data_IF_844754130326
#
_entry.id   IF_844754130326
#
_cell.length_a   1.000
_cell.length_b   1.000
_cell.length_c   1.000
_cell.angle_alpha   90.00
_cell.angle_beta   90.00
_cell.angle_gamma   90.00
#
_symmetry.space_group_name_H-M   'P 1'
#
loop_
_entity.id
_entity.type
_entity.pdbx_description
1 polymer ?
#
# COMPACT_ATOMS: atom_id res chain seq x y z
N UNK A 1 -20.86 -3.98 5.28
CA UNK A 1 -22.03 -5.50 4.37
C UNK A 1 -21.22 -6.71 4.54
N UNK A 2 -21.82 -7.81 4.86
CA UNK A 2 -21.76 -9.00 4.78
C UNK A 2 -21.37 -9.62 3.09
N UNK A 3 -20.27 -10.05 3.31
CA UNK A 3 -20.29 -11.02 1.36
C UNK A 3 -21.23 -12.22 2.14
N UNK A 4 -22.40 -12.16 1.73
CA UNK A 4 -22.90 -13.59 2.00
C UNK A 4 -22.18 -14.71 1.47
N UNK A 5 -21.22 -14.79 0.19
CA UNK A 5 -21.06 -15.87 -0.79
C UNK A 5 -19.23 -15.99 0.04
N UNK A 6 -18.70 -14.86 0.94
CA UNK A 6 -17.52 -15.38 1.51
C UNK A 6 -17.95 -15.95 2.69
N UNK A 7 -19.16 -15.67 3.12
CA UNK A 7 -19.79 -16.45 4.61
C UNK A 7 -20.06 -17.75 3.89
N UNK A 8 -20.92 -17.87 2.72
CA UNK A 8 -21.25 -19.23 2.24
C UNK A 8 -20.16 -20.34 2.25
N UNK A 9 -19.21 -20.01 1.26
CA UNK A 9 -17.94 -20.87 1.36
C UNK A 9 -17.06 -20.51 2.30
N UNK A 10 -17.16 -20.19 3.15
CA UNK A 10 -17.01 -20.83 4.79
C UNK A 10 -17.00 -22.00 5.48
N UNK A 11 -18.73 -22.14 4.93
CA UNK A 11 -19.39 -22.89 5.20
C UNK A 11 -19.05 -24.26 4.63
N UNK A 12 -18.52 -25.62 5.35
CA UNK A 12 -18.27 -26.86 4.97
C UNK A 12 -18.62 -27.74 3.24
N UNK A 13 -20.11 -27.34 4.08
CA UNK A 13 -21.30 -27.83 2.32
C UNK A 13 -21.17 -26.74 1.41
N UNK A 14 -21.08 -25.51 1.67
CA UNK A 14 -20.78 -24.19 0.54
C UNK A 14 -19.48 -24.39 -0.40
N UNK A 15 -18.31 -24.78 0.51
CA UNK A 15 -16.95 -24.84 -0.14
C UNK A 15 -17.47 -26.20 -0.66
N UNK A 16 -17.72 -27.23 -0.68
CA UNK A 16 -17.48 -28.29 -1.49
C UNK A 16 -18.45 -28.31 -2.29
N UNK A 17 -19.34 -27.56 -2.66
CA UNK A 17 -20.34 -27.03 -4.04
C UNK A 17 -19.35 -25.76 -4.78
N UNK A 18 -19.40 -24.86 -4.03
CA UNK A 18 -18.27 -23.87 -4.64
C UNK A 18 -16.93 -24.58 -5.59
N UNK A 19 -16.42 -25.30 -4.59
CA UNK A 19 -15.46 -26.27 -5.31
C UNK A 19 -15.85 -27.29 -6.61
N UNK A 20 -16.56 -28.00 -6.40
CA UNK A 20 -17.69 -28.50 -7.50
C UNK A 20 -18.02 -28.25 -8.51
N UNK A 21 -18.24 -26.58 -8.63
CA UNK A 21 -18.36 -25.51 -9.78
C UNK A 21 -17.74 -24.57 -9.91
N UNK A 22 -16.38 -25.24 -9.56
CA UNK A 22 -15.11 -24.21 -10.09
C UNK A 22 -15.21 -22.63 -9.84
N UNK A 23 -15.99 -22.44 -8.79
CA UNK A 23 -16.54 -21.14 -8.32
C UNK A 23 -15.22 -20.67 -7.36
N UNK A 24 -14.99 -19.38 -7.44
CA UNK A 24 -14.31 -18.67 -6.38
C UNK A 24 -14.25 -18.66 -4.97
N UNK A 25 -12.96 -19.16 -4.46
CA UNK A 25 -12.95 -19.43 -3.14
C UNK A 25 -12.09 -18.23 -2.65
N UNK A 26 -12.89 -17.20 -1.94
CA UNK A 26 -12.28 -16.04 -0.75
C UNK A 26 -12.02 -17.05 0.61
N UNK A 27 -10.95 -16.50 0.89
CA UNK A 27 -11.04 -16.97 2.09
C UNK A 27 -10.81 -15.53 3.06
N UNK A 28 -10.74 -15.84 4.73
CA UNK A 28 -10.52 -14.97 5.59
C UNK A 28 -8.90 -14.44 5.39
N UNK A 29 -8.67 -13.07 5.23
CA UNK A 29 -7.28 -12.60 4.97
C UNK A 29 -7.04 -12.15 6.43
N UNK A 30 -5.74 -12.63 6.84
CA UNK A 30 -5.10 -12.12 8.09
C UNK A 30 -4.82 -10.95 8.17
N UNK A 31 -5.32 -9.73 8.53
CA UNK A 31 -5.58 -8.44 9.01
C UNK A 31 -4.55 -7.98 9.74
N UNK A 32 -3.99 -7.02 10.00
CA UNK A 32 -2.98 -6.57 11.36
C UNK A 32 -4.11 -6.26 12.16
N UNK A 33 -3.75 -6.74 13.94
CA UNK A 33 -4.54 -6.42 14.87
C UNK A 33 -3.41 -5.13 15.76
N UNK A 34 -4.18 -4.14 16.48
CA UNK A 34 -3.05 -3.69 17.32
C UNK A 34 -2.05 -4.11 18.09
N UNK A 35 -1.24 -4.26 18.55
CA UNK A 35 -0.22 -5.22 19.23
C UNK A 35 0.39 -6.23 18.73
N UNK A 36 0.20 -6.50 17.32
CA UNK A 36 0.46 -7.72 16.74
C UNK A 36 2.04 -7.20 16.32
N UNK A 37 2.57 -8.78 16.38
CA UNK A 37 4.19 -8.44 15.31
C UNK A 37 3.82 -8.25 14.26
N UNK A 38 5.23 -7.38 13.65
CA UNK A 38 5.12 -7.15 12.08
C UNK A 38 4.89 -8.52 11.60
N UNK A 39 5.87 -9.84 12.04
CA UNK A 39 5.79 -10.88 11.10
C UNK A 39 5.30 -12.43 12.07
N UNK A 40 4.30 -12.91 11.36
CA UNK A 40 3.49 -13.43 12.66
C UNK A 40 3.92 -15.15 12.53
N UNK A 41 5.02 -15.05 12.31
CA UNK A 41 5.75 -16.86 11.85
C UNK A 41 6.92 -16.60 10.94
N UNK A 42 7.07 -18.13 11.01
CA UNK A 42 8.79 -18.16 10.27
C UNK A 42 8.84 -17.83 9.07
N UNK A 43 9.96 -16.95 8.80
CA UNK A 43 10.28 -16.58 7.51
C UNK A 43 11.52 -17.37 6.91
N UNK A 44 11.33 -17.87 5.26
CA UNK A 44 12.55 -18.10 4.78
C UNK A 44 13.04 -17.16 4.13
N UNK A 45 14.75 -17.11 4.01
CA UNK A 45 15.34 -15.84 3.44
C UNK A 45 16.31 -16.58 2.36
N UNK A 46 16.29 -15.95 1.33
CA UNK A 46 17.91 -16.72 0.32
C UNK A 46 18.13 -15.32 -0.54
N UNK A 47 19.14 -15.38 -1.01
CA UNK A 47 20.05 -14.60 -2.22
C UNK A 47 20.63 -15.34 -3.40
N UNK A 48 20.10 -13.99 -3.98
CA UNK A 48 21.26 -14.26 -5.62
C UNK A 48 22.89 -14.35 -4.99
N UNK A 49 23.53 -15.14 -6.49
CA UNK A 49 25.23 -14.47 -6.07
C UNK A 49 25.48 -13.02 -6.30
N UNK A 50 26.32 -12.72 -5.71
CA UNK A 50 26.37 -11.46 -5.60
C UNK A 50 25.71 -10.33 -5.29
N UNK A 51 24.41 -10.59 -4.43
CA UNK A 51 23.43 -10.09 -3.63
C UNK A 51 24.29 -8.69 -3.07
N UNK A 52 23.62 -7.31 -3.27
CA UNK A 52 24.19 -6.30 -2.70
C UNK A 52 23.61 -6.06 -1.26
N UNK A 53 22.01 -6.47 -0.90
CA UNK A 53 21.37 -5.78 -0.11
C UNK A 53 20.81 -7.15 0.96
N UNK A 54 21.64 -8.18 0.69
CA UNK A 54 21.31 -8.89 2.04
C UNK A 54 21.60 -8.78 3.19
N UNK A 55 22.98 -8.23 3.59
CA UNK A 55 23.18 -7.27 4.75
C UNK A 55 22.16 -6.44 5.41
N UNK A 56 21.52 -5.45 4.79
CA UNK A 56 20.21 -4.78 5.05
C UNK A 56 19.17 -5.64 5.44
N UNK A 57 18.76 -6.50 4.79
CA UNK A 57 17.61 -7.30 4.91
C UNK A 57 17.41 -8.19 6.21
N UNK A 58 18.72 -8.75 6.31
CA UNK A 58 19.12 -9.44 7.48
C UNK A 58 19.37 -9.02 9.06
N UNK A 59 19.75 -7.26 8.71
CA UNK A 59 19.52 -6.35 9.41
C UNK A 59 18.27 -5.82 10.13
N UNK A 60 17.04 -6.20 9.53
CA UNK A 60 15.94 -5.41 9.37
C UNK A 60 15.31 -6.26 9.80
N UNK A 61 15.28 -7.87 9.30
CA UNK A 61 14.44 -9.49 10.38
C UNK A 61 15.49 -9.54 11.95
N UNK A 62 16.66 -9.33 12.20
CA UNK A 62 17.02 -9.13 13.03
C UNK A 62 16.35 -7.93 14.42
N UNK A 63 16.02 -6.49 13.17
CA UNK A 63 15.12 -5.76 13.89
C UNK A 63 13.72 -6.01 14.95
N UNK A 64 13.52 -7.20 13.42
CA UNK A 64 12.13 -7.66 13.92
C UNK A 64 11.77 -8.62 14.83
N UNK A 65 13.17 -9.62 14.90
CA UNK A 65 13.55 -11.10 15.99
C UNK A 65 12.33 -12.09 15.09
N UNK A 66 12.86 -11.69 13.90
CA UNK A 66 12.13 -12.85 12.77
C UNK A 66 13.11 -14.19 13.29
N UNK A 67 12.25 -14.93 13.26
CA UNK A 67 12.53 -16.11 13.25
C UNK A 67 12.08 -17.56 11.71
N UNK A 68 13.74 -16.80 11.37
CA UNK A 68 14.52 -16.99 9.86
C UNK A 68 14.96 -18.71 9.62
N UNK A 69 14.57 -18.98 8.51
CA UNK A 69 14.92 -20.23 8.03
C UNK A 69 16.07 -19.88 6.59
N UNK A 70 17.46 -20.77 6.58
CA UNK A 70 18.23 -20.55 5.61
C UNK A 70 17.26 -21.48 4.49
N UNK A 71 17.40 -20.78 2.82
CA UNK A 71 17.20 -21.79 1.66
C UNK A 71 17.35 -23.08 1.90
N UNK A 72 17.48 -23.92 1.00
CA UNK A 72 17.95 -25.11 0.24
C UNK A 72 19.53 -24.97 -0.03
N UNK A 73 19.93 -23.89 -0.44
CA UNK A 73 21.27 -23.99 -0.83
C UNK A 73 21.84 -23.13 0.42
N UNK A 74 21.56 -22.31 1.44
CA UNK A 74 21.66 -21.60 2.12
C UNK A 74 22.58 -20.55 1.63
N UNK A 75 22.17 -20.07 0.65
CA UNK A 75 22.52 -19.00 0.12
C UNK A 75 22.81 -17.50 0.79
N UNK A 76 21.69 -17.24 2.38
CA UNK A 76 21.71 -15.95 3.05
C UNK A 76 22.61 -16.31 4.73
N UNK A 77 23.23 -17.68 4.70
CA UNK A 77 23.77 -17.88 5.81
C UNK A 77 25.33 -16.74 6.23
N UNK A 78 25.91 -16.01 5.48
CA UNK A 78 26.81 -14.89 5.51
C UNK A 78 26.29 -13.99 6.24
N UNK A 79 24.86 -13.20 5.87
CA UNK A 79 24.29 -12.22 6.04
C UNK A 79 23.66 -12.09 7.29
N UNK A 80 22.95 -13.65 7.26
CA UNK A 80 22.73 -13.99 8.99
C UNK A 80 23.16 -14.08 9.96
N UNK A 81 24.50 -14.40 9.71
CA UNK A 81 25.80 -14.73 11.00
C UNK A 81 25.93 -13.09 11.15
N UNK A 82 26.33 -12.55 10.01
CA UNK A 82 26.34 -10.91 9.94
C UNK A 82 25.40 -10.03 11.06
N UNK A 83 23.98 -9.86 10.90
CA UNK A 83 23.03 -10.00 11.98
C UNK A 83 23.17 -10.74 13.18
N UNK A 84 24.07 -11.54 13.32
CA UNK A 84 23.55 -12.14 14.73
C UNK A 84 22.38 -12.73 15.03
N UNK A 85 21.62 -13.60 13.28
CA UNK A 85 20.42 -14.44 13.65
C UNK A 85 21.08 -15.80 13.54
N UNK A 86 20.58 -16.61 14.42
CA UNK A 86 20.76 -18.00 14.48
C UNK A 86 19.36 -18.27 13.52
N UNK A 87 19.79 -18.58 12.26
CA UNK A 87 19.25 -19.34 11.55
C UNK A 87 18.92 -20.69 11.84
N UNK A 88 17.61 -21.38 11.20
CA UNK A 88 17.44 -22.79 11.15
C UNK A 88 17.08 -23.05 9.78
N UNK A 89 17.59 -24.28 9.52
CA UNK A 89 17.94 -25.15 8.67
C UNK A 89 16.76 -25.56 7.99
N UNK A 90 15.82 -25.58 6.73
CA UNK A 90 15.18 -25.98 5.88
C UNK A 90 14.47 -27.23 5.97
N UNK A 91 13.75 -27.82 6.71
CA UNK A 91 13.16 -29.17 7.03
C UNK A 91 11.61 -29.37 6.19
N UNK A 92 11.63 -30.83 6.26
CA UNK A 92 10.32 -31.30 5.52
C UNK A 92 9.19 -30.73 6.30
N UNK A 93 8.00 -30.54 5.42
CA UNK A 93 6.94 -30.07 6.09
C UNK A 93 6.78 -28.77 7.51
N UNK A 94 8.09 -27.47 6.82
CA UNK A 94 8.09 -26.64 7.18
C UNK A 94 7.10 -25.86 6.26
N UNK A 95 6.73 -24.46 7.11
CA UNK A 95 5.59 -23.95 6.32
C UNK A 95 5.94 -22.20 6.84
N UNK A 96 6.08 -21.37 6.25
CA UNK A 96 6.71 -20.14 5.98
C UNK A 96 5.62 -18.97 5.83
N UNK A 97 5.62 -18.14 6.49
CA UNK A 97 4.95 -17.08 6.48
C UNK A 97 5.34 -15.76 5.82
N UNK A 98 6.37 -15.66 5.65
CA UNK A 98 7.56 -14.77 4.84
C UNK A 98 8.55 -15.20 3.74
N UNK A 99 8.59 -15.63 2.62
CA UNK A 99 9.87 -15.78 1.18
C UNK A 99 10.22 -14.46 0.96
N UNK A 100 11.16 -14.25 1.63
CA UNK A 100 12.16 -13.13 0.97
C UNK A 100 13.24 -13.47 -0.30
N UNK A 101 13.46 -12.81 -0.72
CA UNK A 101 14.53 -13.23 -2.00
C UNK A 101 14.98 -12.00 -2.25
N UNK A 102 16.84 -11.49 -2.29
CA UNK A 102 17.28 -10.88 -2.50
C UNK A 102 17.91 -11.11 -4.21
N UNK A 103 17.31 -10.50 -5.11
CA UNK A 103 17.61 -10.77 -6.59
C UNK A 103 18.57 -9.50 -7.32
N UNK A 104 18.66 -9.29 -5.94
CA UNK A 104 20.06 -7.67 -6.39
C UNK A 104 21.16 -8.08 -7.33
N UNK A 105 21.42 -9.18 -7.01
CA UNK A 105 22.74 -9.60 -7.79
C UNK A 105 22.62 -10.23 -9.04
N UNK A 106 21.53 -10.19 -9.42
CA UNK A 106 21.14 -10.55 -10.56
C UNK A 106 21.43 -9.88 -12.02
N UNK A 107 22.47 -9.88 -12.69
CA UNK A 107 22.85 -9.21 -13.85
C UNK A 107 22.41 -9.71 -14.82
N UNK A 108 22.19 -11.12 -15.71
CA UNK A 108 21.62 -11.56 -17.03
C UNK A 108 20.67 -12.10 -16.62
N UNK A 109 20.09 -12.50 -17.80
CA UNK A 109 18.71 -13.18 -17.67
C UNK A 109 18.74 -14.92 -17.70
N UNK A 110 19.49 -15.14 -17.94
CA UNK A 110 20.67 -16.45 -17.62
C UNK A 110 20.35 -16.78 -16.00
N UNK A 111 20.83 -16.30 -15.33
CA UNK A 111 20.87 -15.78 -13.71
C UNK A 111 19.24 -15.54 -13.26
N UNK A 112 18.52 -15.37 -13.85
CA UNK A 112 17.24 -15.35 -13.29
C UNK A 112 16.64 -16.73 -12.85
N UNK A 113 17.17 -17.99 -13.16
CA UNK A 113 16.66 -19.09 -12.43
C UNK A 113 17.56 -19.66 -11.17
N UNK A 114 18.14 -18.37 -10.37
CA UNK A 114 17.98 -18.70 -8.88
C UNK A 114 16.82 -17.88 -8.32
N UNK A 115 16.04 -17.13 -9.09
CA UNK A 115 14.75 -17.07 -8.44
C UNK A 115 13.96 -17.88 -8.41
N UNK A 116 13.66 -19.07 -9.69
CA UNK A 116 13.36 -20.36 -9.87
C UNK A 116 13.88 -21.40 -8.97
N UNK A 117 15.03 -21.72 -8.42
CA UNK A 117 15.93 -22.41 -7.57
C UNK A 117 14.96 -21.91 -6.18
N UNK A 118 14.88 -21.02 -5.85
CA UNK A 118 14.57 -20.61 -4.60
C UNK A 118 13.24 -20.96 -4.36
N UNK A 119 12.20 -20.31 -4.92
CA UNK A 119 10.79 -20.56 -4.99
C UNK A 119 10.12 -21.72 -5.14
N UNK A 120 10.70 -22.87 -6.50
CA UNK A 120 10.05 -23.62 -6.70
C UNK A 120 10.07 -24.70 -5.19
N UNK A 121 11.25 -25.11 -4.72
CA UNK A 121 11.22 -26.02 -3.36
C UNK A 121 10.24 -25.95 -2.51
N UNK A 122 9.63 -24.26 -2.56
CA UNK A 122 9.19 -24.11 -1.18
C UNK A 122 7.67 -23.16 -1.81
N UNK A 123 7.25 -23.47 -3.16
CA UNK A 123 6.34 -23.03 -3.35
C UNK A 123 4.95 -23.51 -2.47
N UNK A 124 4.87 -24.69 -2.33
CA UNK A 124 3.77 -25.28 -1.32
C UNK A 124 3.87 -25.40 0.00
N UNK A 125 4.95 -24.45 0.39
CA UNK A 125 5.47 -24.51 1.80
C UNK A 125 4.91 -22.85 2.32
N UNK A 126 4.57 -22.08 1.36
CA UNK A 126 4.14 -20.87 1.74
C UNK A 126 2.53 -21.38 2.51
N UNK A 127 2.28 -20.52 3.38
CA UNK A 127 1.18 -20.57 4.55
C UNK A 127 0.01 -19.92 4.02
N UNK A 128 -0.89 -19.88 4.71
CA UNK A 128 -2.14 -19.16 4.84
C UNK A 128 -1.93 -17.67 4.45
N UNK A 129 -2.29 -16.52 3.80
CA UNK A 129 -2.26 -14.83 4.24
C UNK A 129 -0.59 -14.97 4.04
N UNK A 130 0.10 -15.52 3.55
CA UNK A 130 1.61 -15.54 3.83
C UNK A 130 2.02 -14.42 2.71
N UNK A 131 3.70 -14.19 2.45
CA UNK A 131 3.75 -12.89 2.31
C UNK A 131 5.13 -13.37 1.31
N UNK A 132 5.49 -12.98 -0.40
CA UNK A 132 6.42 -13.52 -1.09
C UNK A 132 6.64 -11.85 -1.55
N UNK A 133 8.08 -11.63 -1.13
CA UNK A 133 8.78 -10.44 -1.61
C UNK A 133 10.00 -10.71 -1.59
N UNK A 134 9.88 -10.31 -3.23
CA UNK A 134 11.65 -9.87 -3.82
C UNK A 134 11.79 -8.70 -3.94
N UNK A 135 13.29 -8.53 -3.79
CA UNK A 135 13.90 -7.28 -3.63
C UNK A 135 15.16 -7.35 -4.68
N UNK A 136 15.00 -6.78 -5.79
CA UNK A 136 16.10 -6.00 -7.00
C UNK A 136 16.29 -4.51 -6.89
N UNK A 137 16.75 -4.30 -8.00
CA UNK A 137 17.39 -3.18 -8.00
C UNK A 137 16.71 -2.28 -9.87
N UNK A 138 16.33 -1.03 -9.09
CA UNK A 138 15.40 -0.17 -10.44
C UNK A 138 15.91 -0.70 -11.69
N UNK A 139 15.35 -1.18 -12.78
CA UNK A 139 15.86 -1.59 -14.09
C UNK A 139 16.45 -0.08 -14.56
N UNK A 140 15.87 1.22 -14.16
CA UNK A 140 16.89 2.50 -14.74
C UNK A 140 17.44 2.62 -14.16
N UNK A 141 18.22 2.21 -13.49
CA UNK A 141 20.05 2.50 -12.82
C UNK A 141 20.31 0.86 -12.97
N UNK A 142 20.03 0.14 -13.59
CA UNK A 142 21.06 -1.06 -14.06
C UNK A 142 21.98 -0.11 -15.30
N UNK A 143 23.21 -1.01 -14.96
CA UNK A 143 24.81 -0.50 -15.88
C UNK A 143 23.99 -1.04 -17.34
N UNK A 144 23.41 -2.12 -16.98
CA UNK A 144 23.62 -2.94 -18.78
C UNK A 144 22.14 -3.03 -19.54
N UNK A 145 21.85 -3.44 -20.12
CA UNK A 145 20.68 -4.16 -21.33
C UNK A 145 20.26 -5.33 -20.69
N UNK A 146 21.23 -6.14 -20.43
CA UNK A 146 21.14 -7.81 -19.91
C UNK A 146 20.19 -7.52 -18.38
N UNK A 147 21.07 -6.71 -17.39
CA UNK A 147 20.89 -6.26 -16.03
C UNK A 147 19.58 -6.09 -16.17
N UNK A 148 19.25 -4.90 -16.80
CA UNK A 148 17.78 -3.83 -16.41
C UNK A 148 16.54 -5.07 -17.46
N UNK A 149 16.43 -5.89 -18.06
CA UNK A 149 16.20 -6.73 -18.51
C UNK A 149 15.70 -8.00 -17.34
N UNK A 150 17.10 -8.25 -16.76
CA UNK A 150 16.75 -9.32 -15.51
C UNK A 150 16.15 -8.81 -14.87
N UNK A 151 16.32 -7.92 -14.02
CA UNK A 151 15.53 -6.77 -13.15
C UNK A 151 14.15 -6.79 -13.35
N UNK A 152 13.74 -6.15 -14.53
CA UNK A 152 12.30 -6.11 -14.92
C UNK A 152 11.54 -7.08 -14.92
N UNK A 153 12.43 -8.23 -15.73
CA UNK A 153 11.87 -9.79 -16.08
C UNK A 153 11.16 -10.32 -13.93
N UNK A 154 11.91 -9.72 -13.22
CA UNK A 154 11.11 -10.27 -11.63
C UNK A 154 9.69 -9.20 -11.48
N UNK A 155 9.25 -8.49 -12.20
CA UNK A 155 8.03 -7.49 -11.91
C UNK A 155 7.04 -8.70 -12.81
N UNK A 156 7.26 -9.51 -13.51
CA UNK A 156 6.24 -10.39 -14.28
C UNK A 156 5.98 -11.92 -13.40
N UNK A 157 7.48 -12.16 -12.61
CA UNK A 157 7.66 -13.26 -11.63
C UNK A 157 6.47 -12.95 -10.46
N UNK A 158 6.70 -11.94 -9.99
CA UNK A 158 5.86 -11.60 -8.85
C UNK A 158 4.56 -11.79 -8.89
N UNK A 159 3.82 -10.50 -9.88
CA UNK A 159 2.70 -11.00 -10.84
C UNK A 159 1.95 -11.80 -10.72
N UNK A 160 2.42 -13.10 -11.20
CA UNK A 160 2.34 -14.49 -11.33
C UNK A 160 1.80 -15.50 -10.43
N UNK A 161 3.23 -14.93 -9.49
CA UNK A 161 3.05 -15.90 -8.03
C UNK A 161 1.78 -15.26 -7.42
N UNK A 162 1.64 -14.36 -7.34
CA UNK A 162 0.12 -12.99 -6.37
C UNK A 162 -0.86 -13.84 -7.29
N UNK A 163 -0.89 -14.70 -8.32
CA UNK A 163 -2.26 -14.98 -8.86
C UNK A 163 -1.94 -16.70 -8.79
N UNK A 164 -1.36 -17.44 -8.82
CA UNK A 164 -1.10 -18.93 -8.33
C UNK A 164 -0.83 -19.47 -7.35
N UNK A 165 -0.46 -18.55 -6.75
CA UNK A 165 -0.46 -18.87 -4.73
C UNK A 165 -1.44 -18.89 -4.12
N UNK A 166 -2.76 -17.99 -4.31
CA UNK A 166 -4.08 -18.42 -4.22
C UNK A 166 -4.09 -18.27 -2.53
N UNK A 167 -4.71 -18.84 -1.92
CA UNK A 167 -5.16 -18.42 -0.23
C UNK A 167 -4.37 -17.42 0.32
N UNK A 168 -4.46 -16.33 -0.37
CA UNK A 168 -4.73 -14.91 0.50
C UNK A 168 -3.04 -14.59 0.20
N UNK A 169 -2.43 -15.15 -0.20
CA UNK A 169 -0.90 -14.86 -0.35
C UNK A 169 -0.77 -13.68 -1.31
N UNK A 170 -0.15 -12.80 -0.78
CA UNK A 170 0.45 -11.62 -1.81
C UNK A 170 1.77 -11.97 -2.36
N UNK A 171 1.97 -11.23 -3.23
CA UNK A 171 3.39 -11.04 -3.64
C UNK A 171 4.00 -9.57 -3.84
N UNK A 172 5.29 -9.27 -3.97
CA UNK A 172 5.87 -7.66 -3.95
C UNK A 172 6.63 -7.92 -4.34
N UNK A 173 7.19 -6.80 -5.27
CA UNK A 173 8.54 -6.63 -5.43
C UNK A 173 9.33 -5.12 -5.08
N UNK A 174 10.10 -5.27 -4.45
CA UNK A 174 10.47 -4.19 -3.91
C UNK A 174 12.23 -3.74 -4.79
N UNK A 175 12.29 -2.53 -5.97
CA UNK A 175 13.48 -2.08 -6.16
C UNK A 175 14.17 -1.02 -5.22
N UNK A 176 14.93 -1.35 -4.77
CA UNK A 176 15.73 -0.57 -3.80
C UNK A 176 17.01 0.19 -4.43
N UNK A 177 17.04 1.33 -4.86
CA UNK A 177 18.26 2.14 -5.09
C UNK A 177 19.69 1.43 -4.55
N UNK A 178 20.92 1.18 -5.06
CA UNK A 178 21.85 0.79 -4.14
C UNK A 178 22.70 1.91 -3.40
N UNK A 179 22.35 2.79 -3.30
CA UNK A 179 22.49 3.78 -2.35
C UNK A 179 21.93 4.28 -1.00
N UNK A 180 20.22 3.51 -1.46
CA UNK A 180 19.19 3.66 -0.21
C UNK A 180 18.92 2.51 0.54
N UNK A 181 20.05 1.59 0.76
CA UNK A 181 19.38 0.34 1.28
C UNK A 181 19.19 0.67 2.71
N UNK A 182 19.66 1.37 3.10
CA UNK A 182 18.62 1.85 5.06
C UNK A 182 17.69 2.38 4.66
N UNK A 183 17.17 2.81 3.70
CA UNK A 183 15.77 3.45 3.39
C UNK A 183 14.64 1.81 3.51
N UNK A 184 15.01 0.84 3.63
CA UNK A 184 14.12 -0.65 3.43
C UNK A 184 13.48 -0.91 4.37
N UNK A 185 13.66 -0.51 5.71
CA UNK A 185 13.54 -1.31 6.94
C UNK A 185 11.78 -0.96 7.11
N UNK A 186 11.19 0.01 6.77
CA UNK A 186 9.40 0.40 6.54
C UNK A 186 8.88 -0.05 5.68
N UNK A 187 9.10 -0.43 4.26
CA UNK A 187 8.82 -1.10 3.39
C UNK A 187 8.79 -2.36 3.37
N UNK A 188 9.94 -3.19 3.59
CA UNK A 188 10.43 -4.48 4.21
C UNK A 188 8.80 -5.08 5.45
N UNK A 189 8.82 -3.66 6.38
CA UNK A 189 8.08 -4.24 7.37
C UNK A 189 6.72 -4.30 7.42
N UNK A 190 6.29 -3.17 5.80
CA UNK A 190 4.64 -3.32 5.98
C UNK A 190 4.55 -4.43 4.87
N UNK A 191 5.05 -5.20 3.79
CA UNK A 191 5.15 -5.90 3.17
C UNK A 191 5.15 -7.26 3.90
N UNK A 192 5.94 -7.46 4.71
CA UNK A 192 6.10 -8.94 5.59
C UNK A 192 5.10 -8.78 6.65
N UNK A 193 4.02 -8.12 6.96
CA UNK A 193 3.33 -7.45 7.96
C UNK A 193 1.94 -8.04 7.28
N UNK A 194 0.35 -8.42 8.66
CA UNK A 194 -0.38 -8.62 8.10
C UNK A 194 -1.18 -6.74 7.25
N UNK A 195 -0.52 -6.04 7.34
CA UNK A 195 -1.24 -4.55 7.12
C UNK A 195 -1.41 -5.03 5.60
N UNK A 196 -0.42 -5.67 5.22
CA UNK A 196 -0.78 -5.13 3.37
C UNK A 196 -1.30 -6.65 3.18
N UNK A 197 -2.32 -6.72 3.65
CA UNK A 197 -3.66 -7.97 3.58
C UNK A 197 -4.19 -7.90 2.08
N UNK A 198 -4.40 -6.95 1.35
CA UNK A 198 -5.43 -6.97 0.56
C UNK A 198 -3.87 -5.89 -0.70
N UNK A 199 -2.44 -5.97 -0.58
CA UNK A 199 -1.64 -5.36 -1.68
C UNK A 199 -1.26 -6.60 -1.42
N UNK A 200 -0.97 -6.51 -3.57
CA UNK A 200 -0.71 -8.09 -3.99
C UNK A 200 0.05 -7.26 -5.62
N UNK A 201 1.14 -7.90 -6.04
CA UNK A 201 1.21 -7.80 -7.32
C UNK A 201 2.21 -6.45 -7.35
N UNK A 202 2.23 -5.77 -6.48
CA UNK A 202 2.90 -4.28 -6.67
C UNK A 202 4.72 -4.11 -6.99
N UNK A 203 4.79 -3.17 -7.31
CA UNK A 203 5.87 -2.78 -7.67
C UNK A 203 6.20 -1.72 -6.89
N UNK A 204 7.23 -1.18 -6.28
CA UNK A 204 7.23 -0.08 -5.11
C UNK A 204 8.69 0.30 -5.57
N UNK A 205 9.28 1.07 -5.21
CA UNK A 205 10.76 2.01 -5.25
C UNK A 205 11.04 2.74 -3.94
N UNK A 206 12.63 2.07 -3.36
CA UNK A 206 12.80 2.60 -2.44
C UNK A 206 13.83 3.61 -2.40
N UNK A 207 13.91 5.04 -2.52
CA UNK A 207 15.01 5.49 -3.24
C UNK A 207 15.62 6.44 -1.85
N UNK A 208 16.80 7.43 -2.56
CA UNK A 208 17.30 7.75 -1.74
C UNK A 208 16.38 8.95 -0.35
N UNK A 209 16.70 9.38 0.84
CA UNK A 209 15.93 10.01 1.47
C UNK A 209 16.97 9.88 3.16
N UNK A 210 16.14 11.01 3.56
CA UNK A 210 16.72 10.90 5.23
C UNK A 210 15.99 9.67 5.71
N UNK A 211 16.90 8.84 6.89
CA UNK A 211 16.53 7.33 7.42
C UNK A 211 16.20 8.18 8.52
N UNK A 212 14.73 8.23 8.78
CA UNK A 212 14.40 8.57 10.40
C UNK A 212 14.10 7.47 11.26
N UNK A 213 14.38 7.34 12.41
CA UNK A 213 14.10 6.48 13.05
C UNK A 213 12.77 7.04 13.92
N UNK A 214 12.15 5.72 14.04
CA UNK A 214 10.79 5.78 14.79
C UNK A 214 10.41 4.94 16.09
N UNK A 215 9.75 4.90 16.65
CA UNK A 215 8.96 3.74 17.61
C UNK A 215 8.02 2.95 16.77
N UNK A 216 8.56 1.91 16.17
CA UNK A 216 7.73 0.98 15.76
C UNK A 216 6.54 0.56 16.24
N UNK A 217 6.15 0.85 17.74
CA UNK A 217 4.77 0.58 18.28
C UNK A 217 3.43 1.49 18.17
N UNK A 218 4.43 3.20 18.15
CA UNK A 218 4.02 4.48 17.68
C UNK A 218 3.84 5.30 16.89
N UNK A 219 4.67 4.80 15.36
CA UNK A 219 5.72 5.00 14.16
C UNK A 219 5.12 6.55 14.26
N UNK A 220 4.10 7.32 14.12
CA UNK A 220 3.29 8.74 14.10
C UNK A 220 3.12 9.40 15.48
N UNK A 221 3.96 9.03 16.57
CA UNK A 221 3.56 9.79 17.35
C UNK A 221 4.30 11.31 17.59
N UNK A 222 3.41 12.13 17.91
CA UNK A 222 4.02 13.05 17.72
C UNK A 222 4.11 14.28 16.63
N UNK A 223 3.25 13.48 15.70
CA UNK A 223 3.23 14.02 14.34
C UNK A 223 0.90 14.69 14.56
N UNK A 224 1.47 15.77 13.43
CA UNK A 224 0.13 16.47 13.41
C UNK A 224 -0.23 16.05 11.82
N UNK A 225 -1.17 15.33 11.59
CA UNK A 225 -1.36 14.84 10.30
C UNK A 225 -2.85 15.06 10.30
N UNK A 226 -3.56 15.88 8.44
CA UNK A 226 -4.67 16.22 7.80
C UNK A 226 -4.95 15.39 7.10
N UNK A 227 -6.50 14.45 7.32
CA UNK A 227 -7.23 13.56 6.68
C UNK A 227 -8.67 14.36 6.30
N UNK A 228 -8.69 14.53 4.65
CA UNK A 228 -9.51 15.14 4.16
C UNK A 228 -10.87 13.78 3.92
N UNK A 229 -12.24 14.39 3.91
CA UNK A 229 -13.13 13.61 3.86
C UNK A 229 -13.10 12.36 5.09
N UNK A 230 -12.94 12.93 6.22
CA UNK A 230 -12.52 11.81 7.28
C UNK A 230 -13.61 11.32 7.76
N UNK A 231 -14.73 11.79 7.51
CA UNK A 231 -16.34 11.53 8.19
C UNK A 231 -16.84 9.69 8.33
N UNK A 232 -16.37 9.18 7.48
CA UNK A 232 -16.88 8.07 6.96
C UNK A 232 -16.14 7.11 5.96
N UNK A 233 -16.24 5.91 5.77
CA UNK A 233 -15.79 5.02 5.12
C UNK A 233 -14.08 4.95 5.21
N UNK A 234 -13.19 4.91 4.03
CA UNK A 234 -12.05 5.31 3.56
C UNK A 234 -11.47 6.28 4.61
N UNK A 235 -11.80 7.71 4.49
CA UNK A 235 -11.42 8.18 5.20
C UNK A 235 -11.66 8.57 7.22
N UNK A 236 -12.66 7.68 7.33
CA UNK A 236 -13.07 7.32 8.67
C UNK A 236 -11.89 6.76 8.90
N UNK A 237 -11.29 5.69 8.02
CA UNK A 237 -10.24 4.35 8.60
C UNK A 237 -8.90 4.94 8.71
N UNK A 238 -8.84 5.65 7.62
CA UNK A 238 -7.51 6.40 8.02
C UNK A 238 -7.05 7.00 9.54
N UNK A 239 -8.09 7.75 9.77
CA UNK A 239 -8.10 8.80 10.61
C UNK A 239 -7.96 8.15 11.72
N UNK A 240 -8.65 6.72 11.89
CA UNK A 240 -8.78 5.63 13.10
C UNK A 240 -6.80 5.00 13.06
N UNK A 241 -6.80 4.40 11.79
CA UNK A 241 -5.31 3.90 11.54
C UNK A 241 -4.31 4.98 12.06
N UNK A 242 -4.45 6.38 11.32
CA UNK A 242 -3.20 7.00 11.75
C UNK A 242 -3.15 7.76 13.12
N UNK A 243 -4.26 7.70 14.43
CA UNK A 243 -4.43 7.66 15.61
C UNK A 243 -3.92 6.97 16.35
N UNK A 244 -4.24 5.22 16.09
CA UNK A 244 -3.56 4.29 16.47
C UNK A 244 -2.29 4.29 16.34
N UNK A 245 -2.06 4.59 15.52
CA UNK A 245 0.00 4.62 15.07
C UNK A 245 0.52 6.02 15.86
N UNK A 246 -0.21 6.65 16.78
CA UNK A 246 0.37 7.94 17.60
C UNK A 246 -0.03 9.51 17.09
N UNK A 247 -0.60 9.39 15.70
CA UNK A 247 -1.05 10.77 15.35
C UNK A 247 -1.94 11.35 16.14
N UNK A 248 -1.87 13.00 16.47
CA UNK A 248 -3.12 13.59 16.12
C UNK A 248 -3.25 14.45 14.87
N UNK A 249 -4.85 13.98 14.56
CA UNK A 249 -5.60 13.73 13.14
C UNK A 249 -6.30 14.99 13.38
N UNK A 250 -6.16 16.08 12.63
CA UNK A 250 -7.49 16.81 12.00
C UNK A 250 -8.46 15.95 10.82
N UNK A 251 -9.51 16.39 11.35
CA UNK A 251 -10.11 15.44 10.34
C UNK A 251 -11.05 16.62 9.73
N UNK A 252 -11.17 16.50 7.86
CA UNK A 252 -11.88 17.14 7.37
C UNK A 252 -12.87 17.09 6.80
N UNK A 253 -13.63 17.81 7.19
CA UNK A 253 -15.37 17.22 6.31
C UNK A 253 -16.12 18.44 5.59
N UNK A 254 -17.11 18.60 5.19
CA UNK A 254 -17.78 19.38 4.44
C UNK A 254 -19.22 20.00 5.56
N UNK A 255 -19.48 21.01 5.79
CA UNK A 255 -20.42 21.05 7.02
C UNK A 255 -21.80 20.23 6.84
N UNK A 256 -21.98 19.65 5.86
CA UNK A 256 -22.85 18.22 5.77
C UNK A 256 -22.64 17.55 6.60
N UNK A 257 -21.69 17.02 7.09
CA UNK A 257 -20.99 16.16 7.79
C UNK A 257 -20.41 15.94 8.47
N UNK A 258 -20.85 17.39 9.55
CA UNK A 258 -20.16 17.61 10.78
C UNK A 258 -20.38 16.83 11.92
N UNK A 259 -21.71 16.26 12.13
CA UNK A 259 -21.94 15.22 13.09
C UNK A 259 -21.04 13.84 12.84
N UNK A 260 -21.08 13.28 12.27
CA UNK A 260 -20.25 12.07 11.67
C UNK A 260 -18.55 12.72 12.04
N UNK A 261 -18.25 13.62 11.44
CA UNK A 261 -16.75 14.12 11.60
C UNK A 261 -16.35 14.30 12.82
N UNK A 262 -17.57 15.46 13.76
CA UNK A 262 -17.36 14.95 15.28
C UNK A 262 -16.86 14.15 16.32
N UNK A 263 -17.95 13.22 15.90
CA UNK A 263 -17.74 11.54 16.38
C UNK A 263 -16.83 11.25 15.86
N UNK A 264 -16.47 11.05 14.64
CA UNK A 264 -15.25 10.56 14.57
C UNK A 264 -13.70 10.72 15.11
N UNK A 265 -13.99 11.99 15.04
CA UNK A 265 -13.01 12.97 16.08
C UNK A 265 -12.50 13.01 17.20
N UNK A 266 -13.73 12.59 18.04
CA UNK A 266 -13.94 12.23 19.14
C UNK A 266 -13.81 11.03 20.01
N UNK A 267 -13.71 9.72 19.11
CA UNK A 267 -13.55 8.48 19.03
C UNK A 267 -12.04 8.09 19.16
N UNK A 268 -11.17 9.06 18.11
CA UNK A 268 -10.05 9.16 18.08
C UNK A 268 -9.25 9.99 19.21
N UNK A 269 -9.55 10.61 19.90
CA UNK A 269 -9.15 12.17 20.10
C UNK A 269 -8.31 13.27 19.70
N UNK A 270 -8.34 13.38 18.35
CA UNK A 270 -8.46 13.88 17.07
C UNK A 270 -9.30 16.03 17.43
N UNK A 271 -8.63 16.17 15.95
CA UNK A 271 -9.58 17.70 16.05
C UNK A 271 -10.22 17.34 14.76
N UNK A 272 -11.28 18.68 14.51
CA UNK A 272 -12.06 18.59 13.27
C UNK A 272 -11.97 19.60 12.46
N UNK A 273 -11.76 20.02 11.82
CA UNK A 273 -11.95 21.12 10.52
C UNK A 273 -12.86 21.07 9.91
N UNK A 274 -14.37 21.78 9.75
CA UNK A 274 -15.35 21.90 8.88
C UNK A 274 -14.91 22.81 8.02
N UNK A 275 -14.94 22.06 6.49
CA UNK A 275 -14.66 22.62 5.00
C UNK A 275 -14.78 22.69 4.08
N UNK A 276 -14.79 22.97 3.14
CA UNK A 276 -15.18 22.98 1.48
C UNK A 276 -13.76 23.13 1.37
N UNK A 277 -12.98 21.67 0.56
CA UNK A 277 -11.89 21.81 0.32
C UNK A 277 -11.95 22.60 -1.29
N UNK A 278 -12.58 22.58 -1.79
CA UNK A 278 -12.87 23.18 -2.95
C UNK A 278 -12.94 24.79 -2.73
N UNK A 279 -13.01 25.31 -1.75
CA UNK A 279 -12.76 27.02 -0.88
C UNK A 279 -11.28 27.28 -1.37
N UNK A 280 -11.34 28.35 -2.11
CA UNK A 280 -9.56 29.19 -2.63
C UNK A 280 -8.79 29.35 -0.97
N UNK A 281 -9.47 29.53 0.21
CA UNK A 281 -9.42 29.55 1.17
C UNK A 281 -8.58 28.61 1.85
N UNK A 282 -8.48 27.03 1.51
CA UNK A 282 -8.43 25.97 1.81
C UNK A 282 -7.39 25.12 3.11
N UNK A 283 -6.39 25.49 1.23
CA UNK A 283 -4.86 24.84 2.30
C UNK A 283 -4.51 26.04 3.21
N UNK A 284 -5.07 28.08 3.36
CA UNK A 284 -4.30 28.52 4.55
C UNK A 284 -5.43 28.21 5.25
N UNK A 285 -6.61 27.43 5.71
CA UNK A 285 -7.62 27.06 7.08
C UNK A 285 -6.57 25.89 7.08
N UNK A 286 -6.07 25.18 6.46
CA UNK A 286 -5.46 23.36 6.99
C UNK A 286 -4.28 24.18 7.88
N UNK A 287 -3.71 24.81 7.37
CA UNK A 287 -2.15 25.58 7.61
C UNK A 287 -2.48 25.87 9.06
N UNK A 288 -3.30 27.00 9.04
CA UNK A 288 -3.93 27.37 10.19
C UNK A 288 -3.70 26.33 11.26
N UNK A 289 -5.03 25.48 11.23
CA UNK A 289 -5.14 24.23 11.82
C UNK A 289 -4.12 23.77 12.48
N UNK A 290 -3.52 23.30 11.82
CA UNK A 290 -2.13 22.33 11.46
C UNK A 290 -1.21 23.39 12.74
N UNK A 291 -0.89 24.40 12.22
CA UNK A 291 0.12 25.73 13.08
C UNK A 291 -0.10 25.66 14.39
N UNK A 292 -1.96 24.80 15.23
CA UNK A 292 -1.98 25.35 16.59
C UNK A 292 -1.16 23.94 17.21
N UNK A 293 -0.70 22.70 16.31
CA UNK A 293 -0.59 21.94 16.91
C UNK A 293 1.06 21.57 16.51
N UNK A 294 1.44 22.67 16.70
CA UNK A 294 3.46 22.75 15.85
C UNK A 294 3.60 22.81 14.46
N UNK A 295 2.56 22.73 13.44
CA UNK A 295 3.19 22.67 12.04
C UNK A 295 2.17 21.26 11.67
N UNK A 296 2.40 21.23 10.58
CA UNK A 296 1.80 20.04 9.54
C UNK A 296 2.95 18.89 9.04
N UNK A 297 2.53 18.18 9.81
CA UNK A 297 3.63 16.78 9.73
C UNK A 297 3.25 15.63 8.20
N UNK A 298 2.50 16.09 8.00
CA UNK A 298 1.58 15.04 6.45
C UNK A 298 0.01 15.69 6.18
N UNK A 299 -0.32 15.08 4.86
CA UNK A 299 -1.69 15.32 4.38
C UNK A 299 -2.33 13.86 3.67
N UNK A 300 -3.18 13.52 4.68
CA UNK A 300 -4.10 12.71 3.10
C UNK A 300 -5.04 13.11 2.54
N UNK A 301 -4.89 13.67 1.16
CA UNK A 301 -5.88 13.59 0.73
C UNK A 301 -6.86 12.31 0.08
N UNK A 302 -8.13 12.69 0.76
CA UNK A 302 -9.06 11.42 0.52
C UNK A 302 -10.77 11.66 -0.18
N UNK A 303 -10.68 12.96 -0.02
CA UNK A 303 -11.94 13.17 -0.49
C UNK A 303 -12.22 13.18 -1.51
N UNK A 304 -13.53 12.64 -1.68
CA UNK A 304 -13.98 12.34 -3.72
C UNK A 304 -15.45 12.43 -3.70
N UNK A 305 -15.87 12.72 -4.68
CA UNK A 305 -17.36 12.11 -5.31
C UNK A 305 -16.98 11.89 -6.52
N UNK A 306 -18.02 10.54 -7.00
CA UNK A 306 -18.51 9.84 -8.21
C UNK A 306 -20.06 11.05 -8.69
N UNK A 307 -19.78 10.77 -9.92
CA UNK A 307 -21.16 11.68 -10.79
C UNK A 307 -21.06 10.64 -12.20
N UNK A 308 -21.62 9.56 -11.92
CA UNK A 308 -21.74 8.28 -12.97
C UNK A 308 -22.64 8.37 -13.66
N UNK A 309 -22.09 8.46 -15.06
CA UNK A 309 -23.23 8.57 -16.46
C UNK A 309 -21.92 8.37 -17.73
N UNK A 310 -22.59 7.94 -18.77
CA UNK A 310 -21.86 7.44 -19.85
C UNK A 310 -21.22 9.02 -20.90
N UNK A 311 -20.33 9.11 -20.91
CA UNK A 311 -20.26 10.52 -21.32
C UNK A 311 -20.82 11.56 -22.56
N UNK A 312 -21.37 10.54 -23.21
CA UNK A 312 -22.72 11.22 -24.38
C UNK A 312 -23.72 11.69 -23.62
N UNK A 313 -23.82 11.45 -22.32
CA UNK A 313 -25.64 11.93 -21.04
C UNK A 313 -25.18 12.23 -20.09
N UNK A 314 -23.41 12.78 -19.71
CA UNK A 314 -22.84 13.60 -18.41
C UNK A 314 -23.05 15.09 -18.92
N UNK A 315 -23.90 15.96 -18.28
CA UNK A 315 -23.82 17.08 -17.92
C UNK A 315 -22.83 17.82 -17.50
N UNK A 316 -22.50 19.09 -17.84
CA UNK A 316 -20.92 20.13 -17.48
C UNK A 316 -21.41 19.85 -15.92
N UNK A 317 -22.15 19.96 -15.36
CA UNK A 317 -22.05 20.13 -13.60
C UNK A 317 -21.75 19.19 -13.21
N UNK A 318 -22.13 18.10 -13.85
CA UNK A 318 -21.45 16.09 -13.29
C UNK A 318 -20.08 16.04 -13.72
N UNK A 319 -19.57 16.77 -14.62
CA UNK A 319 -18.06 16.91 -15.05
C UNK A 319 -17.35 17.97 -13.98
N UNK A 320 -17.58 19.12 -13.79
CA UNK A 320 -17.39 20.00 -12.79
C UNK A 320 -16.58 19.86 -11.49
N UNK A 321 -18.38 19.58 -11.05
CA UNK A 321 -17.95 19.15 -9.62
C UNK A 321 -17.07 17.70 -9.17
N UNK A 322 -16.96 16.94 -10.14
CA UNK A 322 -15.69 15.70 -10.40
C UNK A 322 -14.10 16.36 -10.39
N UNK A 323 -14.06 17.18 -11.25
CA UNK A 323 -12.76 18.08 -11.43
C UNK A 323 -12.55 18.55 -10.49
N UNK A 324 -13.66 19.48 -10.26
CA UNK A 324 -13.28 20.74 -8.99
C UNK A 324 -12.55 19.52 -7.28
N UNK A 325 -13.49 18.78 -6.92
CA UNK A 325 -13.37 18.46 -5.70
C UNK A 325 -12.41 16.86 -5.93
N UNK A 326 -12.12 16.39 -6.83
CA UNK A 326 -11.27 15.10 -6.97
C UNK A 326 -9.57 15.04 -7.65
N UNK A 327 -9.49 16.67 -8.17
CA UNK A 327 -7.96 16.34 -8.53
C UNK A 327 -7.77 18.72 -8.52
N UNK A 328 -8.68 19.47 -8.80
CA UNK A 328 -8.01 21.03 -8.53
C UNK A 328 -8.65 21.04 -7.10
N UNK A 329 -8.99 20.75 -6.32
CA UNK A 329 -8.75 21.00 -5.04
C UNK A 329 -7.36 20.69 -3.98
N UNK A 330 -7.02 19.15 -4.48
CA UNK A 330 -5.91 18.61 -4.22
C UNK A 330 -4.77 19.56 -4.42
N UNK A 331 -4.32 20.08 -5.60
CA UNK A 331 -3.57 20.70 -6.37
C UNK A 331 -3.22 22.27 -5.99
N UNK A 332 -4.65 22.76 -5.56
CA UNK A 332 -5.05 24.02 -4.86
C UNK A 332 -4.10 24.35 -3.02
N UNK A 333 -4.15 22.67 -3.17
CA UNK A 333 -4.63 22.78 -1.38
C UNK A 333 -2.94 22.62 -1.33
N UNK A 334 -1.98 21.91 -2.31
CA UNK A 334 -0.83 21.62 -2.42
C UNK A 334 0.32 22.74 -2.50
N UNK A 335 -0.43 23.03 -3.63
CA UNK A 335 0.24 24.12 -3.98
C UNK A 335 0.49 25.67 -2.92
N UNK A 336 -0.33 25.82 -2.37
CA UNK A 336 -0.51 26.74 -1.34
C UNK A 336 0.35 25.88 -0.28
N UNK A 337 0.39 24.88 0.88
CA UNK A 337 1.21 24.35 1.52
C UNK A 337 2.25 24.39 0.89
N UNK A 338 2.91 23.82 0.01
CA UNK A 338 4.55 23.82 -0.47
C UNK A 338 5.12 25.30 -0.94
N UNK A 339 3.69 26.54 -1.26
CA UNK A 339 4.79 27.78 -1.16
C UNK A 339 4.32 28.21 -0.22
N UNK A 340 4.14 28.16 0.75
CA UNK A 340 3.55 28.89 2.22
C UNK A 340 4.75 27.93 3.05
N UNK A 341 5.88 27.40 2.78
CA UNK A 341 6.65 26.28 3.84
C UNK A 341 5.55 25.72 4.99
N UNK A 342 4.54 25.65 5.06
CA UNK A 342 3.16 24.96 5.97
C UNK A 342 3.29 23.46 6.41
N UNK A 343 4.55 23.08 5.68
CA UNK A 343 4.97 21.74 6.05
C UNK A 343 6.00 21.24 7.03
N UNK A 344 5.68 20.45 8.16
CA UNK A 344 7.52 20.13 9.19
C UNK A 344 8.22 19.23 8.28
N UNK A 345 9.57 19.15 8.43
CA UNK A 345 10.66 18.63 8.13
C UNK A 345 10.10 17.40 7.81
N UNK A 346 10.32 15.92 6.85
CA UNK A 346 10.15 15.12 6.47
C UNK A 346 8.58 14.95 6.56
N UNK A 347 7.64 15.55 5.64
CA UNK A 347 5.97 15.60 6.11
C UNK A 347 6.04 14.24 4.92
N UNK A 348 4.75 14.12 4.97
CA UNK A 348 4.42 12.85 4.11
C UNK A 348 2.97 13.31 3.38
N UNK A 349 2.96 13.87 2.14
CA UNK A 349 1.84 13.43 1.59
C UNK A 349 0.90 12.70 0.83
N UNK A 350 -0.19 11.64 1.36
CA UNK A 350 -0.56 10.89 0.24
C UNK A 350 -1.94 11.15 0.15
N UNK A 351 -1.87 10.92 -1.47
CA UNK A 351 -3.16 11.04 -2.25
C UNK A 351 -3.85 9.34 -2.67
N UNK A 352 -5.26 9.76 -2.16
CA UNK A 352 -6.34 8.60 -2.93
C UNK A 352 -6.72 8.79 -4.37
N UNK A 353 -5.91 8.03 -4.81
CA UNK A 353 -6.45 7.88 -6.52
C UNK A 353 -7.47 6.63 -6.29
N UNK A 354 -7.55 5.78 -7.64
CA UNK A 354 -8.40 4.80 -8.03
C UNK A 354 -7.67 4.12 -8.98
N UNK A 355 -7.97 2.31 -8.94
CA UNK A 355 -8.02 1.60 -10.27
C UNK A 355 -8.66 2.03 -11.31
N UNK A 356 -9.70 3.23 -11.41
CA UNK A 356 -10.01 3.70 -12.37
C UNK A 356 -9.27 4.36 -13.25
N UNK A 357 -8.69 5.44 -12.29
CA UNK A 357 -8.00 6.01 -12.97
C UNK A 357 -6.49 5.59 -13.52
N UNK A 358 -6.26 3.98 -13.47
CA UNK A 358 -5.49 3.16 -14.16
C UNK A 358 -5.77 3.15 -15.56
N UNK A 359 -7.10 2.22 -14.85
CA UNK A 359 -7.83 1.44 -16.08
C UNK A 359 -8.90 1.46 -16.97
N UNK A 360 -9.33 2.90 -16.61
CA UNK A 360 -10.93 3.41 -17.05
C UNK A 360 -11.65 2.31 -16.39
N UNK A 361 -13.28 3.38 -16.27
CA UNK A 361 -14.16 2.64 -15.73
C UNK A 361 -15.40 3.11 -16.80
N UNK A 362 -16.52 2.39 -17.02
CA UNK A 362 -17.83 2.49 -17.93
C UNK A 362 -18.51 3.35 -17.17
N UNK A 363 -18.73 4.54 -18.03
CA UNK A 363 -19.95 5.37 -17.12
C UNK A 363 -19.21 6.45 -15.72
N UNK A 364 -17.57 6.46 -15.86
CA UNK A 364 -16.99 6.87 -15.05
C UNK A 364 -15.62 7.67 -15.89
N UNK A 365 -16.16 8.67 -16.70
CA UNK A 365 -15.01 9.02 -17.53
C UNK A 365 -14.56 10.33 -16.97
N UNK A 366 -15.43 11.09 -16.41
CA UNK A 366 -14.85 12.31 -15.49
C UNK A 366 -13.86 11.99 -14.38
N UNK A 367 -14.52 10.69 -13.44
CA UNK A 367 -13.85 10.11 -12.35
C UNK A 367 -12.26 9.37 -12.65
N UNK A 368 -12.23 8.90 -13.51
CA UNK A 368 -11.71 8.08 -14.31
C UNK A 368 -9.91 9.10 -14.67
N UNK A 369 -10.99 10.62 -15.29
CA UNK A 369 -9.53 11.63 -15.75
C UNK A 369 -9.11 11.81 -14.38
N UNK A 370 -10.14 12.35 -13.47
CA UNK A 370 -10.07 12.79 -12.28
C UNK A 370 -8.57 12.11 -11.23
N UNK A 371 -8.90 10.71 -11.34
CA UNK A 371 -7.84 9.85 -10.44
C UNK A 371 -6.61 9.39 -11.43
N UNK A 372 -6.44 9.64 -12.68
CA UNK A 372 -5.44 9.59 -13.33
C UNK A 372 -4.57 10.99 -13.28
N UNK A 373 -5.15 12.07 -13.45
CA UNK A 373 -4.50 13.46 -12.89
C UNK A 373 -4.07 13.47 -11.35
N UNK A 374 -4.41 12.96 -10.57
CA UNK A 374 -3.71 12.72 -9.10
C UNK A 374 -2.66 11.87 -9.52
N UNK A 375 -2.39 11.07 -10.37
CA UNK A 375 -1.45 10.13 -10.51
C UNK A 375 -0.10 10.61 -11.26
N UNK A 376 -0.47 11.64 -11.95
CA UNK A 376 0.47 12.60 -12.69
C UNK A 376 1.18 13.42 -11.93
N UNK A 377 -0.08 14.18 -11.25
CA UNK A 377 0.81 15.51 -10.25
C UNK A 377 1.21 14.74 -9.29
N UNK A 378 1.28 13.53 -8.20
CA UNK A 378 2.27 12.90 -7.79
C UNK A 378 3.47 12.47 -8.07
N UNK A 379 3.60 11.76 -9.64
CA UNK A 379 4.71 11.92 -10.28
C UNK A 379 5.38 13.06 -10.68
N UNK A 380 4.57 13.82 -10.75
CA UNK A 380 5.67 15.03 -11.60
C UNK A 380 6.06 16.53 -9.95
N UNK A 381 5.06 16.21 -9.04
CA UNK A 381 5.94 16.79 -7.64
C UNK A 381 6.47 16.17 -6.94
N UNK A 382 6.61 14.39 -6.77
CA UNK A 382 7.76 14.34 -5.99
C UNK A 382 9.18 14.46 -6.03
N UNK A 383 9.78 14.74 -7.59
CA UNK A 383 11.24 15.23 -7.44
C UNK A 383 11.33 16.45 -7.42
N UNK A 384 10.54 17.45 -7.02
CA UNK A 384 10.38 18.89 -6.68
C UNK A 384 10.74 18.72 -5.36
N UNK A 385 10.23 17.96 -4.38
CA UNK A 385 10.09 18.16 -3.29
C UNK A 385 11.21 18.24 -2.60
N UNK A 386 11.09 19.09 -0.85
CA UNK A 386 12.51 19.31 -0.34
C UNK A 386 12.43 19.08 0.71
N UNK A 387 13.28 19.13 2.07
CA UNK A 387 13.49 19.03 3.12
C UNK A 387 12.94 17.38 3.75
N UNK A 388 12.93 16.54 2.76
CA UNK A 388 12.93 15.45 2.72
C UNK A 388 11.51 14.68 3.11
N UNK A 389 10.46 15.78 2.25
CA UNK A 389 9.27 15.51 2.13
C UNK A 389 9.05 14.66 1.29
N UNK A 390 7.72 13.77 1.10
CA UNK A 390 7.58 13.15 0.11
C UNK A 390 5.88 13.05 -0.25
N UNK A 391 5.58 12.48 -1.69
CA UNK A 391 4.13 12.49 -1.81
C UNK A 391 3.98 11.09 -2.68
N UNK A 392 3.43 10.37 -2.23
CA UNK A 392 2.76 9.15 -3.35
C UNK A 392 1.03 8.74 -3.39
N UNK A 393 0.97 7.68 -4.00
CA UNK A 393 -0.59 7.38 -4.22
C UNK A 393 -1.06 6.28 -3.60
N UNK A 394 -1.90 5.99 -3.47
CA UNK A 394 -2.76 4.71 -3.31
C UNK A 394 -3.77 4.48 -4.26
N UNK A 395 -3.75 3.80 -4.73
CA UNK A 395 -5.21 3.04 -6.33
C UNK A 395 -5.97 1.91 -5.37
N UNK A 396 -7.05 2.26 -4.60
CA UNK A 396 -7.68 1.39 -4.05
C UNK A 396 -8.71 0.56 -5.40
N UNK A 397 -9.10 -0.74 -4.81
CA UNK A 397 -9.69 -1.14 -6.06
C UNK A 397 -11.32 -1.06 -5.87
N UNK A 398 -11.56 -2.67 -5.73
CA UNK A 398 -12.94 -2.86 -5.01
C UNK A 398 -12.56 -2.91 -3.39
N UNK A 399 -13.79 -1.82 -2.81
CA UNK A 399 -13.42 -1.66 -1.08
C UNK A 399 -14.97 -1.62 -0.64
N UNK A 400 -15.32 -2.17 -0.06
CA UNK A 400 -16.44 -2.44 0.92
C UNK A 400 -16.53 -1.18 1.45
N UNK A 401 -17.51 -0.30 0.86
CA UNK A 401 -18.25 0.83 1.52
C UNK A 401 -19.50 1.66 1.37
N UNK A 402 -19.76 1.83 2.30
CA UNK A 402 -21.21 2.99 1.74
C UNK A 402 -21.63 2.96 0.39
N UNK A 403 -20.56 3.75 -0.41
CA UNK A 403 -20.18 4.05 -1.95
C UNK A 403 -20.74 2.72 -2.85
N UNK A 404 -19.85 1.93 -2.67
CA UNK A 404 -19.95 0.57 -3.21
C UNK A 404 -21.36 -0.02 -3.48
N UNK A 405 -21.76 0.42 -1.94
CA UNK A 405 -23.20 -0.82 -1.75
C UNK A 405 -24.20 -0.50 -2.52
N UNK A 406 -23.92 0.46 -2.87
CA UNK A 406 -25.18 1.30 -3.70
C UNK A 406 -25.18 0.85 -4.92
N UNK A 407 -23.91 -0.15 -5.29
CA UNK A 407 -23.86 -0.69 -6.81
C UNK A 407 -25.16 -1.56 -6.93
N UNK A 408 -25.64 -1.98 -8.24
CA UNK A 408 -26.37 -3.05 -8.42
C UNK A 408 -25.28 -4.60 -8.32
N UNK A 409 -26.28 -5.38 -7.68
CA UNK A 409 -25.83 -6.63 -7.32
C UNK A 409 -24.22 -7.37 -8.19
N UNK A 410 -25.32 -7.42 -9.13
CA UNK A 410 -24.61 -8.01 -9.90
C UNK A 410 -23.06 -7.71 -10.30
N UNK A 411 -22.84 -6.29 -10.93
CA UNK A 411 -21.92 -5.34 -10.98
C UNK A 411 -21.00 -5.39 -9.97
N UNK A 412 -21.59 -5.37 -8.36
CA UNK A 412 -20.82 -5.72 -7.03
C UNK A 412 -20.34 -6.69 -6.93
N UNK A 413 -21.30 -7.86 -7.35
CA UNK A 413 -20.16 -9.42 -7.13
C UNK A 413 -18.94 -9.62 -8.03
N UNK A 414 -19.33 -8.77 -9.63
CA UNK A 414 -18.06 -9.03 -10.18
C UNK A 414 -16.71 -8.27 -9.60
N UNK A 415 -17.28 -6.90 -9.11
CA UNK A 415 -16.08 -5.86 -8.73
C UNK A 415 -15.27 -6.97 -7.92
N UNK A 416 -16.15 -7.75 -6.74
CA UNK A 416 -15.42 -8.01 -5.83
C UNK A 416 -14.98 -9.12 -6.28
N UNK A 417 -14.77 -10.43 -7.25
CA UNK A 417 -14.06 -11.94 -7.25
C UNK A 417 -13.24 -11.13 -8.48
N UNK A 418 -13.41 -10.20 -9.45
CA UNK A 418 -12.32 -9.52 -10.39
C UNK A 418 -10.72 -9.39 -9.44
N UNK A 419 -10.29 -10.40 -8.71
CA UNK A 419 -8.76 -9.64 -8.38
C UNK A 419 -8.76 -11.11 -7.77
N UNK A 420 -7.12 -11.15 -7.44
CA UNK A 420 -6.61 -12.68 -7.13
C UNK A 420 -6.81 -13.18 -5.46
N UNK A 421 -7.51 -12.35 -4.56
CA UNK A 421 -8.05 -12.42 -3.33
C UNK A 421 -9.83 -12.81 -3.81
N UNK A 422 -10.01 -12.89 -4.82
CA UNK A 422 -11.75 -13.25 -4.61
C UNK A 422 -12.71 -12.69 -3.84
N UNK A 423 -11.96 -11.41 -3.43
CA UNK A 423 -12.66 -10.38 -2.41
C UNK A 423 -12.76 -8.94 -2.57
N UNK A 424 -13.43 -8.51 -1.69
CA UNK A 424 -13.54 -6.54 -2.18
C UNK A 424 -12.57 -6.93 -0.86
N UNK A 425 -11.82 -5.70 -1.37
CA UNK A 425 -10.73 -5.38 -0.03
C UNK A 425 -11.83 -3.88 1.10
N UNK A 426 -11.10 -4.38 2.48
CA UNK A 426 -11.74 -2.98 3.45
C UNK A 426 -11.07 -1.37 3.69
N UNK A 427 -11.59 -0.87 4.00
CA UNK A 427 -11.28 0.38 4.34
C UNK A 427 -10.02 0.44 5.15
N UNK A 428 -9.75 -1.00 5.96
CA UNK A 428 -8.87 -0.70 6.68
C UNK A 428 -7.80 -1.25 5.91
N UNK A 429 -8.01 -1.90 4.47
CA UNK A 429 -6.56 -2.53 3.81
C UNK A 429 -6.26 -1.07 2.91
N UNK A 430 -7.00 0.12 3.19
CA UNK A 430 -6.21 1.23 2.49
C UNK A 430 -5.85 2.00 3.55
N UNK A 431 -6.52 2.14 4.32
CA UNK A 431 -5.59 2.91 5.70
C UNK A 431 -4.74 2.33 6.26
N UNK A 432 -4.02 1.00 6.32
CA UNK A 432 -2.77 0.50 6.57
C UNK A 432 -1.48 1.09 5.55
N UNK A 433 -2.32 0.54 4.08
CA UNK A 433 -1.16 1.18 3.20
C UNK A 433 -0.88 2.68 3.37
N UNK A 434 -2.06 3.46 3.29
CA UNK A 434 -1.67 4.87 3.51
C UNK A 434 -0.50 5.17 5.18
N UNK A 435 -1.29 4.57 6.06
CA UNK A 435 -0.12 4.40 7.56
C UNK A 435 1.24 4.45 6.98
N UNK A 436 1.67 3.41 6.13
CA UNK A 436 3.29 3.33 5.87
C UNK A 436 3.40 3.96 4.96
N UNK A 437 2.85 5.01 4.24
CA UNK A 437 3.23 5.97 3.35
C UNK A 437 3.36 7.46 3.98
N UNK A 438 2.18 7.46 5.13
CA UNK A 438 2.51 8.44 5.96
C UNK A 438 3.84 8.39 7.17
N UNK A 439 3.80 7.37 7.16
CA UNK A 439 5.18 7.13 8.33
C UNK A 439 6.47 7.77 8.04
N UNK A 440 7.30 8.38 8.93
CA UNK A 440 8.44 9.01 8.86
C UNK A 440 9.39 8.34 7.87
N UNK A 441 9.56 7.10 8.95
CA UNK A 441 10.42 5.89 8.57
C UNK A 441 10.69 5.82 6.61
N UNK A 442 9.08 6.06 6.46
CA UNK A 442 9.02 5.50 4.72
C UNK A 442 9.55 7.02 3.97
N UNK A 443 10.84 7.54 4.48
CA UNK A 443 11.84 8.74 4.05
C UNK A 443 11.89 8.26 1.83
N UNK A 444 12.60 7.11 1.62
CA UNK A 444 12.94 6.54 0.67
C UNK A 444 11.65 6.30 -0.24
N UNK A 445 10.47 6.07 0.05
CA UNK A 445 9.07 5.89 -0.74
C UNK A 445 8.83 7.38 -1.44
N UNK A 446 8.80 7.50 -2.34
CA UNK A 446 8.55 8.83 -3.42
C UNK A 446 7.94 8.43 -4.44
N UNK A 447 6.92 9.03 -4.49
CA UNK A 447 6.36 9.29 -6.43
C UNK A 447 5.82 7.75 -6.68
N UNK A 448 5.82 6.86 -5.40
CA UNK A 448 4.84 5.51 -5.76
C UNK A 448 3.40 5.37 -5.68
N UNK A 449 3.02 4.63 -6.81
CA UNK A 449 1.56 4.48 -7.01
C UNK A 449 0.93 2.94 -6.43
N UNK A 450 0.33 2.94 -5.15
CA UNK A 450 0.52 1.62 -4.41
C UNK A 450 -1.30 1.10 -5.06
N UNK A 451 -1.29 0.42 -5.75
CA UNK A 451 -2.84 -0.59 -6.13
C UNK A 451 -3.29 -1.25 -4.53
N UNK A 452 -4.07 -0.83 -4.04
CA UNK A 452 -5.19 -1.45 -2.87
C UNK A 452 -6.06 -1.94 -3.50
N UNK A 453 -5.71 -3.79 -4.32
CA UNK A 453 -6.70 -3.85 -5.40
C UNK A 453 -6.96 -5.40 -5.10
N UNK A 454 -6.51 -6.11 -4.28
CA UNK A 454 -6.01 -7.66 -4.09
C UNK A 454 -5.52 -8.19 -5.06
N UNK A 455 -4.55 -7.55 -6.42
CA UNK A 455 -4.47 -7.88 -7.71
C UNK A 455 -5.63 -7.64 -8.27
N UNK A 456 -6.14 -6.96 -8.55
CA UNK A 456 -7.41 -6.79 -9.68
C UNK A 456 -6.60 -7.48 -10.98
N UNK A 457 -7.57 -7.88 -11.95
CA UNK A 457 -7.15 -8.13 -13.28
C UNK A 457 -7.09 -7.06 -13.82
N UNK A 458 -7.83 -5.96 -13.96
CA UNK A 458 -8.07 -4.26 -14.74
C UNK A 458 -6.93 -3.89 -14.26
N UNK A 459 -6.31 -3.40 -15.40
CA UNK A 459 -5.22 -2.61 -15.64
C UNK A 459 -3.49 -3.10 -15.25
N UNK A 460 -2.71 -2.61 -15.43
CA UNK A 460 -1.44 -2.91 -15.74
C UNK A 460 -0.81 -2.84 -14.12
#
# INVERSE_FOLDING_TARGET
MSDHYSEFVQNPLGRKIAQNLGLPMPINLERYKDGQAPITGSVIFGVSENAILANDIAKVLANVQADVYLDPNESARDALQNAQIDAQQFGANQYFKVAIFDASGIKTTHELKQVYNFFHPIARSIDRSGRVIVIGLPPEKCTSIAQAAAQRALEGFVKSVGKEFKRGITSQLIYVDPNAAQNLESTLRFFASPRSAYVSGQVVRVGEGNPVTVDWQKPLKGKTLVVTGASRGIGEAIAKVLSRDGAHVICVDVAAQQSDLQKVAGEIGGSTLTLDITADDAGEKIAAAAAKRGGLDGIVHNAGITRDKTLAKMDDNMWDAVMNVNLNAEEKIDDYLLSHDSFNENARIVCVSSISGIAGNLGQTNYAMSKAGVIGAVQATAPTLKNGTTINAVAPGFIETQMTAAIPFAIREAGRRMNSMSQGGLPIDVAETIAWLACPASGGVNGNIVRVCGQSVLGA
#
